data_IF_046961676959
#
_entry.id   IF_046961676959
#
_cell.length_a   1.000
_cell.length_b   1.000
_cell.length_c   1.000
_cell.angle_alpha   90.00
_cell.angle_beta   90.00
_cell.angle_gamma   90.00
#
_symmetry.space_group_name_H-M   'P 1'
#
loop_
_entity.id
_entity.type
_entity.pdbx_description
1 polymer ?
#
# COMPACT_ATOMS: atom_id res chain seq x y z
N UNK A 1 -61.19 -27.75 -47.34
CA UNK A 1 -61.23 -26.75 -47.06
C UNK A 1 -60.57 -26.29 -45.71
N UNK A 2 -60.29 -27.46 -44.99
CA UNK A 2 -60.23 -27.56 -43.76
C UNK A 2 -58.64 -27.14 -43.16
N UNK A 3 -57.95 -27.08 -44.33
CA UNK A 3 -56.06 -27.85 -43.76
C UNK A 3 -55.52 -26.61 -43.92
N UNK A 4 -56.26 -25.22 -44.67
CA UNK A 4 -55.38 -23.98 -44.32
C UNK A 4 -55.61 -23.07 -42.86
N UNK A 5 -57.05 -23.60 -41.82
CA UNK A 5 -56.37 -23.26 -40.70
C UNK A 5 -55.85 -22.91 -39.86
N UNK A 6 -55.22 -24.49 -39.56
CA UNK A 6 -54.14 -24.96 -38.88
C UNK A 6 -52.43 -24.79 -39.05
N UNK A 7 -52.49 -24.50 -40.55
CA UNK A 7 -50.92 -23.70 -40.81
C UNK A 7 -50.33 -22.32 -40.04
N UNK A 8 -51.67 -21.60 -40.24
CA UNK A 8 -51.63 -20.16 -39.46
C UNK A 8 -51.71 -20.07 -37.65
N UNK A 9 -52.49 -20.97 -37.71
CA UNK A 9 -52.41 -20.99 -36.36
C UNK A 9 -51.48 -21.39 -35.48
N UNK A 10 -50.47 -22.31 -35.93
CA UNK A 10 -49.26 -23.10 -35.79
C UNK A 10 -47.98 -21.64 -36.12
N UNK A 11 -47.85 -21.11 -37.01
CA UNK A 11 -47.18 -19.93 -37.37
C UNK A 11 -47.24 -19.17 -36.48
N UNK A 12 -48.05 -18.55 -35.68
CA UNK A 12 -48.44 -17.32 -35.06
C UNK A 12 -48.36 -18.04 -33.67
N UNK A 13 -47.94 -19.33 -33.37
CA UNK A 13 -47.12 -19.70 -31.72
C UNK A 13 -46.07 -19.91 -31.99
N UNK A 14 -45.75 -20.43 -32.91
CA UNK A 14 -44.10 -20.06 -33.40
C UNK A 14 -43.81 -18.53 -32.78
N UNK A 15 -44.13 -17.76 -33.84
CA UNK A 15 -43.70 -16.84 -33.58
C UNK A 15 -43.82 -15.90 -32.07
N UNK A 16 -45.15 -16.01 -31.27
CA UNK A 16 -44.91 -15.60 -29.82
C UNK A 16 -44.38 -16.62 -28.58
N UNK A 17 -43.81 -18.08 -29.18
CA UNK A 17 -42.84 -18.39 -28.39
C UNK A 17 -41.64 -17.46 -29.10
N UNK A 18 -41.45 -17.62 -30.19
CA UNK A 18 -39.72 -16.81 -30.25
C UNK A 18 -40.15 -15.45 -29.40
N UNK A 19 -41.21 -14.31 -29.75
CA UNK A 19 -40.78 -13.02 -29.36
C UNK A 19 -40.76 -13.45 -27.66
N UNK A 20 -40.98 -14.48 -27.25
CA UNK A 20 -41.23 -14.20 -25.33
C UNK A 20 -39.65 -14.79 -25.21
N UNK A 21 -39.03 -15.79 -25.96
CA UNK A 21 -38.14 -16.28 -25.96
C UNK A 21 -36.62 -14.89 -26.22
N UNK A 22 -36.98 -14.27 -26.80
CA UNK A 22 -36.18 -13.09 -27.32
C UNK A 22 -36.37 -12.37 -26.34
N UNK A 23 -37.74 -11.85 -25.55
CA UNK A 23 -38.12 -10.82 -24.68
C UNK A 23 -37.34 -11.39 -23.17
N UNK A 24 -37.61 -12.65 -23.09
CA UNK A 24 -36.76 -13.21 -21.92
C UNK A 24 -35.06 -13.20 -21.66
N UNK A 25 -34.41 -13.15 -23.04
CA UNK A 25 -32.58 -12.72 -23.04
C UNK A 25 -32.39 -11.39 -23.17
N UNK A 26 -33.37 -10.58 -23.80
CA UNK A 26 -32.96 -9.04 -23.55
C UNK A 26 -33.33 -8.62 -21.98
N UNK A 27 -34.36 -9.10 -21.07
CA UNK A 27 -34.31 -9.17 -20.21
C UNK A 27 -33.32 -9.61 -19.03
N UNK A 28 -32.94 -10.90 -19.31
CA UNK A 28 -31.30 -11.66 -18.69
C UNK A 28 -30.38 -10.60 -18.79
N UNK A 29 -30.05 -10.37 -19.77
CA UNK A 29 -29.05 -9.49 -20.60
C UNK A 29 -29.12 -8.15 -19.36
N UNK A 30 -30.37 -7.12 -19.64
CA UNK A 30 -30.66 -6.08 -18.65
C UNK A 30 -30.04 -6.10 -17.44
N UNK A 31 -30.43 -7.52 -16.69
CA UNK A 31 -30.60 -7.06 -15.54
C UNK A 31 -28.75 -7.71 -14.83
N UNK A 32 -28.24 -8.31 -16.08
CA UNK A 32 -26.85 -8.85 -16.12
C UNK A 32 -25.51 -7.84 -16.11
N UNK A 33 -26.72 -6.69 -17.11
CA UNK A 33 -25.66 -5.58 -16.73
C UNK A 33 -25.62 -4.13 -16.01
N UNK A 34 -27.17 -4.32 -15.48
CA UNK A 34 -27.47 -3.42 -13.95
C UNK A 34 -26.25 -4.03 -13.18
N UNK A 35 -26.01 -5.60 -12.89
CA UNK A 35 -25.55 -5.88 -12.14
C UNK A 35 -24.19 -5.61 -12.01
N UNK A 36 -23.45 -5.56 -13.90
CA UNK A 36 -22.01 -5.02 -13.55
C UNK A 36 -21.66 -3.92 -13.41
N UNK A 37 -22.79 -2.78 -13.56
CA UNK A 37 -22.90 -1.16 -13.67
C UNK A 37 -23.36 -0.98 -11.80
N UNK A 38 -23.47 -1.93 -10.91
CA UNK A 38 -23.74 -1.82 -9.62
C UNK A 38 -22.76 -2.07 -8.94
N UNK A 39 -22.04 -2.75 -9.56
CA UNK A 39 -20.59 -3.68 -8.85
C UNK A 39 -19.39 -2.57 -9.50
N UNK A 40 -19.47 -2.07 -10.64
CA UNK A 40 -18.63 -1.01 -11.18
C UNK A 40 -18.61 0.41 -10.43
N UNK A 41 -20.15 0.66 -10.14
CA UNK A 41 -20.10 1.58 -9.32
C UNK A 41 -20.26 1.16 -7.54
N UNK A 42 -19.64 0.51 -7.13
CA UNK A 42 -19.33 0.07 -5.81
C UNK A 42 -17.54 0.03 -5.43
N UNK A 43 -17.19 -0.61 -7.12
CA UNK A 43 -15.46 0.26 -6.93
C UNK A 43 -15.60 1.55 -6.95
N UNK A 44 -15.79 2.29 -6.18
CA UNK A 44 -15.33 3.69 -5.76
C UNK A 44 -14.08 3.56 -6.63
N UNK A 45 -12.82 4.34 -7.48
CA UNK A 45 -11.53 4.13 -6.93
C UNK A 45 -11.51 5.04 -5.88
N UNK A 46 -11.24 4.70 -4.53
CA UNK A 46 -10.64 4.93 -3.37
C UNK A 46 -9.95 5.78 -3.85
N UNK A 47 -9.77 7.03 -3.97
CA UNK A 47 -9.31 8.11 -3.85
C UNK A 47 -8.07 7.88 -2.55
N UNK A 48 -6.84 7.38 -3.13
CA UNK A 48 -6.19 7.23 -1.87
C UNK A 48 -6.05 8.22 -1.48
N UNK A 49 -6.25 7.72 0.20
CA UNK A 49 -5.89 8.70 1.26
C UNK A 49 -4.76 9.25 0.85
N UNK A 50 -4.44 10.74 1.64
CA UNK A 50 -3.58 10.06 1.51
C UNK A 50 -2.01 10.16 2.28
N UNK A 51 -1.93 8.80 2.01
CA UNK A 51 -0.60 8.12 3.05
C UNK A 51 0.29 8.51 2.82
N UNK A 52 0.82 9.01 4.24
CA UNK A 52 1.96 9.44 4.61
C UNK A 52 2.44 8.56 4.84
N UNK A 53 3.82 8.44 4.54
CA UNK A 53 5.31 7.83 4.91
C UNK A 53 5.62 7.96 5.81
N UNK A 54 5.64 7.49 7.05
CA UNK A 54 6.17 7.36 8.65
C UNK A 54 7.60 6.46 9.13
N UNK A 55 8.40 7.20 9.80
CA UNK A 55 9.04 6.49 10.96
C UNK A 55 8.52 6.10 12.07
N UNK A 56 8.37 5.51 12.33
CA UNK A 56 7.85 5.13 13.46
C UNK A 56 9.29 4.28 14.27
N UNK A 57 9.29 5.40 15.69
CA UNK A 57 10.50 4.58 16.74
C UNK A 57 9.64 3.81 17.72
N UNK A 58 10.46 2.83 18.08
CA UNK A 58 10.05 1.74 19.34
C UNK A 58 10.50 1.93 20.36
N UNK A 59 11.77 2.59 20.26
CA UNK A 59 12.20 2.79 21.60
C UNK A 59 11.78 3.62 22.79
N UNK A 60 11.95 3.62 23.64
CA UNK A 60 11.13 3.61 25.12
C UNK A 60 11.32 5.20 25.23
N UNK A 61 12.43 6.20 24.65
CA UNK A 61 12.56 7.18 24.87
C UNK A 61 11.76 8.27 23.90
N UNK A 62 11.32 7.38 22.81
CA UNK A 62 10.08 8.16 22.19
C UNK A 62 8.84 7.82 22.12
N UNK A 63 8.32 6.87 23.05
CA UNK A 63 6.95 6.76 23.42
C UNK A 63 6.18 5.98 21.86
N UNK A 64 6.55 6.05 21.01
CA UNK A 64 6.19 5.54 19.99
C UNK A 64 5.97 6.48 18.89
N UNK A 65 6.51 7.57 19.00
CA UNK A 65 6.53 8.69 18.12
C UNK A 65 6.71 8.34 16.64
N UNK A 66 5.89 8.94 15.59
CA UNK A 66 6.03 8.66 13.90
C UNK A 66 6.44 10.32 13.06
N UNK A 67 7.21 9.99 12.97
CA UNK A 67 8.03 11.42 12.21
C UNK A 67 7.55 11.55 10.71
N UNK A 68 7.33 11.85 10.02
CA UNK A 68 6.52 12.11 8.83
C UNK A 68 7.61 12.28 7.73
N UNK A 69 7.81 11.21 6.41
CA UNK A 69 8.58 11.34 5.45
C UNK A 69 8.04 12.33 4.36
N UNK A 70 8.69 13.79 4.50
CA UNK A 70 8.19 14.29 3.24
C UNK A 70 9.33 14.02 2.05
N UNK A 71 9.51 15.11 1.04
CA UNK A 71 10.09 15.03 -0.49
C UNK A 71 11.99 15.04 0.11
N UNK A 72 12.16 15.02 1.22
CA UNK A 72 13.17 15.46 2.08
C UNK A 72 14.14 14.20 2.85
N UNK A 73 14.95 13.94 2.75
CA UNK A 73 15.58 12.41 3.62
C UNK A 73 15.51 13.26 5.19
N UNK A 74 15.40 11.68 5.60
CA UNK A 74 14.94 12.21 7.10
C UNK A 74 16.55 11.45 8.11
N UNK A 75 17.20 12.36 8.12
CA UNK A 75 18.16 11.71 9.40
C UNK A 75 17.76 11.18 10.53
N UNK A 76 18.76 10.01 11.22
CA UNK A 76 18.43 9.67 12.19
C UNK A 76 19.94 9.04 13.18
N UNK A 77 19.56 9.77 14.30
CA UNK A 77 20.76 9.42 14.94
C UNK A 77 20.79 10.32 17.10
N UNK A 78 22.12 10.84 16.98
CA UNK A 78 21.73 11.24 18.27
C UNK A 78 22.02 13.20 18.04
N UNK A 79 22.21 13.67 16.95
CA UNK A 79 22.84 14.64 17.35
C UNK A 79 21.73 15.50 16.84
N UNK A 80 20.62 16.36 17.35
CA UNK A 80 19.59 17.43 17.28
C UNK A 80 19.83 18.27 16.42
N UNK A 81 20.91 19.09 16.08
CA UNK A 81 21.00 20.05 14.98
C UNK A 81 21.09 19.86 13.55
N UNK A 82 21.16 18.34 13.46
CA UNK A 82 20.64 17.41 12.03
C UNK A 82 19.84 16.55 11.93
N UNK A 83 19.58 15.79 12.78
CA UNK A 83 18.77 14.38 12.91
C UNK A 83 17.41 15.04 13.19
N UNK A 84 16.44 14.98 12.46
CA UNK A 84 14.92 14.67 12.88
C UNK A 84 14.05 13.31 13.69
N UNK A 85 14.83 12.27 13.87
CA UNK A 85 14.93 11.59 14.75
C UNK A 85 15.73 11.20 15.75
N UNK A 86 15.56 12.25 16.98
CA UNK A 86 16.84 12.06 17.86
C UNK A 86 16.41 11.34 18.72
N UNK A 87 17.54 10.50 19.04
CA UNK A 87 17.94 9.45 20.43
C UNK A 87 19.06 10.55 21.45
N UNK A 88 18.44 10.21 22.76
CA UNK A 88 19.30 10.49 23.89
C UNK A 88 20.96 10.38 23.56
N UNK A 89 21.81 11.52 23.89
CA UNK A 89 23.12 11.11 24.01
C UNK A 89 23.63 9.74 24.55
N UNK A 90 23.06 9.00 25.61
CA UNK A 90 23.11 8.02 26.05
C UNK A 90 22.98 6.59 25.66
N UNK A 91 22.19 6.95 24.76
CA UNK A 91 21.23 5.74 23.70
C UNK A 91 22.68 4.45 23.23
N UNK A 92 22.74 3.25 23.73
CA UNK A 92 23.64 2.70 23.21
C UNK A 92 23.22 1.48 22.22
N UNK A 93 24.22 1.87 21.20
CA UNK A 93 24.28 1.47 19.25
C UNK A 93 23.91 2.66 18.72
N UNK A 94 23.68 3.73 19.03
CA UNK A 94 23.12 4.99 18.01
C UNK A 94 24.57 6.12 17.73
N UNK A 95 24.71 6.28 16.48
CA UNK A 95 25.45 7.16 16.44
C UNK A 95 25.11 8.88 16.40
N UNK A 96 25.61 10.00 16.44
CA UNK A 96 25.61 11.23 16.17
C UNK A 96 24.72 11.21 14.68
N UNK A 97 25.28 10.78 13.67
CA UNK A 97 24.67 10.37 12.54
C UNK A 97 24.62 9.07 12.11
N UNK A 98 23.52 8.15 12.57
CA UNK A 98 23.63 6.79 12.07
C UNK A 98 23.26 6.52 11.06
N UNK A 99 21.49 7.00 10.58
CA UNK A 99 21.10 6.69 9.12
C UNK A 99 20.52 7.57 8.64
N UNK A 100 20.00 7.38 7.21
CA UNK A 100 18.95 8.67 6.48
C UNK A 100 17.94 7.55 6.03
N UNK A 101 16.43 8.34 5.88
CA UNK A 101 15.61 7.37 5.68
C UNK A 101 14.62 8.42 4.60
N UNK A 102 14.14 8.25 3.62
CA UNK A 102 13.27 8.78 2.61
C UNK A 102 12.85 7.63 2.01
N UNK A 103 11.38 8.46 1.46
CA UNK A 103 10.49 7.66 0.60
C UNK A 103 10.52 8.05 -0.65
N UNK A 104 10.41 7.04 -1.52
CA UNK A 104 10.47 7.21 -3.09
C UNK A 104 9.09 6.67 -3.39
N UNK A 105 8.49 8.09 -3.49
CA UNK A 105 7.15 8.10 -4.00
C UNK A 105 6.91 6.91 -5.34
N UNK A 106 7.49 7.00 -6.55
CA UNK A 106 7.70 6.72 -7.86
C UNK A 106 7.57 5.17 -7.60
N UNK A 107 8.51 4.43 -6.81
CA UNK A 107 8.49 2.94 -6.35
C UNK A 107 7.93 2.60 -5.29
N UNK A 108 7.39 3.69 -4.59
CA UNK A 108 6.47 3.46 -3.50
C UNK A 108 7.35 2.43 -2.07
N UNK A 109 8.85 3.04 -2.02
CA UNK A 109 9.40 2.43 -0.75
C UNK A 109 10.05 3.24 0.14
N UNK A 110 10.66 2.85 0.46
CA UNK A 110 11.62 3.06 1.70
C UNK A 110 13.06 3.18 1.50
N UNK A 111 13.89 4.55 0.86
CA UNK A 111 15.45 3.83 1.12
C UNK A 111 15.77 4.59 2.27
N UNK A 112 17.05 3.50 2.61
CA UNK A 112 17.42 3.66 3.95
C UNK A 112 19.07 3.48 3.59
N UNK A 113 19.82 4.15 4.24
CA UNK A 113 21.55 4.49 4.12
C UNK A 113 22.19 4.64 5.49
N UNK A 114 23.04 3.69 5.61
CA UNK A 114 24.03 3.42 6.93
C UNK A 114 24.84 5.06 6.58
N UNK A 115 25.58 5.82 7.27
CA UNK A 115 26.25 6.90 7.40
C UNK A 115 27.33 6.51 8.37
N UNK A 116 28.02 5.35 8.17
CA UNK A 116 29.03 5.04 9.10
C UNK A 116 28.76 4.92 10.20
N UNK A 117 27.86 4.64 10.37
CA UNK A 117 27.57 4.14 11.93
C UNK A 117 28.72 3.50 12.77
N UNK A 118 28.69 3.52 13.56
CA UNK A 118 29.77 2.73 14.71
C UNK A 118 29.30 1.30 15.03
N UNK A 119 27.96 0.87 15.34
CA UNK A 119 27.47 -0.18 15.28
C UNK A 119 26.38 -0.95 14.15
N UNK A 120 26.20 -0.10 13.71
CA UNK A 120 25.59 -0.73 12.30
C UNK A 120 24.03 -0.46 12.20
N UNK A 121 23.69 -0.48 11.13
CA UNK A 121 22.11 -0.49 10.91
C UNK A 121 21.38 -1.41 10.06
N UNK A 122 20.54 -1.99 10.74
CA UNK A 122 20.31 -3.71 10.53
C UNK A 122 19.09 -3.74 9.84
N UNK A 123 18.31 -4.76 9.42
CA UNK A 123 17.04 -5.04 8.84
C UNK A 123 16.71 -6.28 9.74
N UNK A 124 15.26 -5.95 9.54
CA UNK A 124 14.79 -7.16 10.87
C UNK A 124 15.03 -8.50 10.64
N UNK A 125 16.00 -9.06 9.90
CA UNK A 125 16.67 -10.26 9.73
C UNK A 125 18.00 -10.20 10.61
N UNK A 126 18.27 -9.46 11.05
CA UNK A 126 19.89 -9.49 11.42
C UNK A 126 21.04 -9.18 10.33
N UNK A 127 20.00 -9.01 8.62
CA UNK A 127 21.47 -8.42 8.23
C UNK A 127 21.61 -6.95 8.57
N UNK A 128 23.53 -6.87 8.42
CA UNK A 128 23.65 -5.14 8.48
C UNK A 128 23.50 -4.50 7.21
N UNK A 129 23.45 -3.25 7.29
CA UNK A 129 23.54 -2.63 5.20
C UNK A 129 25.32 -2.35 5.49
N UNK A 130 25.58 -2.46 4.39
CA UNK A 130 26.41 -1.70 4.41
C UNK A 130 26.55 -0.45 4.01
N UNK A 131 27.71 0.59 4.83
CA UNK A 131 27.62 2.10 4.79
C UNK A 131 27.62 2.49 3.33
N UNK A 132 27.18 4.04 3.57
CA UNK A 132 26.87 4.38 2.11
C UNK A 132 26.39 3.73 1.15
N UNK A 133 25.27 2.77 1.26
CA UNK A 133 25.00 2.10 0.38
C UNK A 133 23.40 2.13 -0.13
N UNK A 134 22.47 2.88 -0.23
CA UNK A 134 21.05 2.82 -0.18
C UNK A 134 20.64 1.33 -0.21
N UNK A 135 19.55 0.75 0.41
CA UNK A 135 18.62 -0.31 0.77
C UNK A 135 17.50 -0.07 0.29
N UNK A 136 16.10 -0.33 -0.79
CA UNK A 136 15.27 -0.60 -0.72
C UNK A 136 14.42 -1.27 0.20
N UNK A 137 13.28 -0.84 0.83
CA UNK A 137 12.66 -1.67 1.72
C UNK A 137 10.93 -1.18 1.42
N UNK A 138 10.60 -2.76 1.41
CA UNK A 138 8.49 -2.12 1.16
C UNK A 138 8.44 -1.24 2.62
N UNK A 139 6.78 -0.93 2.53
CA UNK A 139 6.03 -0.53 3.30
C UNK A 139 6.22 -1.56 5.07
N UNK A 140 5.73 -1.29 6.26
CA UNK A 140 5.95 -2.35 6.71
C UNK A 140 6.81 -3.26 7.36
N UNK A 141 8.47 -2.80 6.89
CA UNK A 141 9.62 -3.19 7.04
C UNK A 141 9.77 -2.47 8.63
N UNK A 142 11.06 -3.55 8.67
CA UNK A 142 11.93 -2.50 10.11
C UNK A 142 13.12 -2.45 9.87
N UNK A 143 14.06 -1.62 10.86
CA UNK A 143 15.29 -1.60 11.07
C UNK A 143 15.51 -1.32 12.40
N UNK A 144 16.96 -2.30 12.86
CA UNK A 144 16.99 -1.46 14.08
C UNK A 144 18.87 -0.78 14.19
N UNK A 145 19.08 -0.47 15.13
CA UNK A 145 20.28 0.53 15.11
C UNK A 145 21.12 0.23 16.37
N UNK A 146 22.45 -0.41 15.83
CA UNK A 146 23.09 -1.24 16.94
C UNK A 146 22.53 -2.40 17.67
N UNK A 147 21.26 -2.01 18.69
CA UNK A 147 20.86 -2.97 18.89
C UNK A 147 18.94 -3.28 18.81
N UNK A 148 18.42 -3.95 19.20
CA UNK A 148 17.33 -4.38 18.90
C UNK A 148 16.32 -3.14 18.99
N UNK A 149 16.66 -2.86 20.62
CA UNK A 149 15.76 -2.16 21.60
C UNK A 149 16.11 -0.51 20.63
N UNK A 150 16.29 -0.16 19.80
CA UNK A 150 16.64 0.80 18.77
C UNK A 150 15.42 0.63 17.58
N UNK A 151 14.46 -0.07 17.44
CA UNK A 151 13.95 -0.13 16.23
C UNK A 151 13.30 0.84 16.03
N UNK A 152 13.21 0.61 14.22
CA UNK A 152 12.08 1.91 13.74
C UNK A 152 10.99 0.96 12.68
N UNK A 153 10.16 1.46 13.04
CA UNK A 153 9.35 1.01 11.75
C UNK A 153 9.14 1.99 10.87
N UNK A 154 8.54 1.44 9.43
CA UNK A 154 8.71 2.00 8.43
C UNK A 154 7.49 1.49 7.70
N UNK A 155 6.51 2.84 7.52
CA UNK A 155 4.98 2.12 7.08
C UNK A 155 4.64 3.68 6.48
N UNK A 156 3.38 3.45 5.70
CA UNK A 156 2.51 4.46 5.01
C UNK A 156 1.16 4.25 5.86
N UNK A 157 0.85 5.44 6.27
CA UNK A 157 -0.45 6.20 7.04
C UNK A 157 -1.22 6.69 6.31
#
# INVERSE_FOLDING_TARGET
VFVAAGAAAVVVIVLIIVLVAVSKRKKKIRLAQQQADQQAAAAEPSTPEPSTPVLRSMASQHGGMAVPLHHQPVQVGRDSATCRLVYRDDTPGVSSHHCQVYFDEREQVFVVTDLHSSYGTFLAGGQRLAPDTPVKLPPKSSIYLGEVENTIYLDVE
#
